data_IF_144548482162
#
_entry.id   IF_144548482162
#
_cell.length_a   1.000
_cell.length_b   1.000
_cell.length_c   1.000
_cell.angle_alpha   90.00
_cell.angle_beta   90.00
_cell.angle_gamma   90.00
#
_symmetry.space_group_name_H-M   'P 1'
#
loop_
_entity.id
_entity.type
_entity.pdbx_description
1 polymer ?
#
# COMPACT_ATOMS: atom_id res chain seq x y z
N UNK A 1 13.94 18.20 6.75
CA UNK A 1 14.60 17.21 6.58
C UNK A 1 15.65 17.70 7.84
N UNK A 2 16.41 16.83 8.12
CA UNK A 2 17.52 17.00 8.97
C UNK A 2 19.00 16.29 9.14
N UNK A 3 20.17 16.95 9.10
CA UNK A 3 20.95 16.60 9.01
C UNK A 3 21.27 16.03 10.51
N UNK A 4 21.94 14.95 10.20
CA UNK A 4 22.61 14.01 11.66
C UNK A 4 23.99 14.46 11.78
N UNK A 5 24.49 14.44 12.61
CA UNK A 5 25.86 14.56 12.88
C UNK A 5 26.06 13.59 14.94
N UNK A 6 25.48 12.45 15.24
CA UNK A 6 25.73 11.48 15.66
C UNK A 6 24.72 10.79 15.59
N UNK A 7 25.55 9.24 15.74
CA UNK A 7 24.34 7.81 15.55
C UNK A 7 23.31 7.67 16.19
N UNK A 8 23.58 8.10 17.92
CA UNK A 8 22.62 8.76 18.59
C UNK A 8 21.54 8.93 18.66
N UNK A 9 21.02 10.01 17.73
CA UNK A 9 20.00 11.00 17.04
C UNK A 9 19.29 9.78 16.24
N UNK A 10 19.64 8.90 16.36
CA UNK A 10 18.57 7.63 14.98
C UNK A 10 18.22 6.86 15.98
N UNK A 11 17.02 6.79 15.71
CA UNK A 11 16.10 5.74 16.79
C UNK A 11 15.65 4.59 15.54
N UNK A 12 15.26 3.31 16.42
CA UNK A 12 14.54 2.41 15.68
C UNK A 12 12.89 2.95 15.01
N UNK A 13 12.96 3.05 13.50
CA UNK A 13 11.48 3.87 12.83
C UNK A 13 11.65 4.68 12.64
N UNK A 14 12.76 5.67 12.72
CA UNK A 14 13.68 6.58 12.05
C UNK A 14 13.21 6.43 10.38
N UNK A 15 12.56 7.39 9.10
CA UNK A 15 12.86 7.11 8.32
C UNK A 15 13.96 8.40 7.68
N UNK A 16 15.14 7.87 7.29
CA UNK A 16 16.29 8.07 6.88
C UNK A 16 17.09 8.48 5.58
N UNK A 17 17.35 9.32 5.25
CA UNK A 17 17.90 9.86 3.83
C UNK A 17 19.20 9.64 3.87
N UNK A 18 20.09 8.21 2.78
CA UNK A 18 21.21 8.23 3.01
C UNK A 18 21.90 7.93 1.44
N UNK A 19 22.79 7.52 1.09
CA UNK A 19 23.28 7.13 -0.23
C UNK A 19 23.64 5.67 -0.41
N UNK A 20 22.77 5.45 -1.84
CA UNK A 20 22.67 4.17 -1.63
C UNK A 20 23.22 3.77 -3.34
N UNK A 21 24.50 3.23 -3.97
CA UNK A 21 24.95 3.39 -5.02
C UNK A 21 25.20 4.77 -5.40
N UNK A 22 25.78 5.82 -4.79
CA UNK A 22 26.12 7.03 -5.02
C UNK A 22 24.76 8.21 -5.27
N UNK A 23 23.39 7.93 -4.86
CA UNK A 23 22.77 8.62 -5.05
C UNK A 23 21.68 8.93 -3.67
N UNK A 24 21.01 9.51 -3.49
CA UNK A 24 20.08 9.49 -2.88
C UNK A 24 18.80 7.99 -2.37
N UNK A 25 18.65 8.15 -1.50
CA UNK A 25 17.86 6.64 -1.53
C UNK A 25 17.02 6.75 -0.07
N UNK A 26 16.28 6.20 0.34
CA UNK A 26 15.19 6.25 1.69
C UNK A 26 14.96 4.58 2.04
N UNK A 27 14.86 4.64 3.15
CA UNK A 27 14.79 3.39 4.44
C UNK A 27 14.53 3.99 5.38
N UNK A 28 13.44 2.75 6.39
CA UNK A 28 13.28 3.20 7.58
C UNK A 28 14.40 2.24 8.39
N UNK A 29 14.85 2.73 9.61
CA UNK A 29 15.87 1.75 10.70
C UNK A 29 14.94 1.31 11.20
N UNK A 30 15.54 -0.08 11.20
CA UNK A 30 15.02 -1.09 12.17
C UNK A 30 16.10 -1.45 13.40
N UNK A 31 17.39 -1.18 13.31
CA UNK A 31 18.19 -1.35 14.46
C UNK A 31 19.32 -0.31 14.60
N UNK A 32 20.07 -0.08 15.50
CA UNK A 32 21.43 1.21 15.80
C UNK A 32 21.96 0.30 16.87
N UNK A 33 23.40 0.76 16.31
CA UNK A 33 24.38 0.11 17.57
C UNK A 33 25.23 0.95 17.20
N UNK A 34 25.64 1.57 17.72
CA UNK A 34 26.91 2.70 18.05
C UNK A 34 28.03 2.11 18.79
N UNK A 35 29.22 2.76 18.02
CA UNK A 35 30.47 2.32 18.66
C UNK A 35 30.26 3.18 19.78
N UNK A 36 31.17 2.34 20.94
CA UNK A 36 31.04 2.97 22.28
C UNK A 36 32.43 4.18 22.37
N UNK A 37 33.43 4.55 21.64
CA UNK A 37 34.55 5.17 21.37
C UNK A 37 33.83 6.65 20.64
N UNK A 38 33.33 6.12 19.33
CA UNK A 38 32.96 7.34 18.43
C UNK A 38 31.47 7.45 17.69
N UNK A 39 31.05 7.94 18.72
CA UNK A 39 29.29 8.52 18.35
C UNK A 39 29.10 8.82 16.60
N UNK A 40 30.38 9.00 15.79
CA UNK A 40 29.57 9.38 14.69
C UNK A 40 30.09 8.12 13.49
N UNK A 41 30.01 6.79 14.61
CA UNK A 41 30.65 5.37 13.86
C UNK A 41 29.41 4.55 14.63
N UNK A 42 28.50 3.90 13.74
CA UNK A 42 28.13 2.94 14.11
C UNK A 42 27.74 1.59 12.99
N UNK A 43 26.78 0.48 13.19
CA UNK A 43 25.99 -0.14 12.30
C UNK A 43 24.75 0.07 12.93
N UNK A 44 24.24 0.15 11.90
CA UNK A 44 22.49 0.83 11.34
C UNK A 44 21.63 -0.54 10.24
N UNK A 45 20.82 -0.79 10.71
CA UNK A 45 20.06 -1.92 10.08
C UNK A 45 18.82 -1.06 9.37
N UNK A 46 18.73 -1.14 7.88
CA UNK A 46 17.62 0.22 7.05
C UNK A 46 16.90 -1.47 6.58
N UNK A 47 15.70 -1.00 6.44
CA UNK A 47 14.62 -1.59 5.11
C UNK A 47 14.21 -0.47 4.39
N UNK A 48 14.82 -1.07 3.30
CA UNK A 48 14.46 -0.02 1.96
C UNK A 48 14.51 -1.30 0.44
N UNK A 49 14.61 -0.58 -0.53
CA UNK A 49 14.30 -0.94 -1.81
C UNK A 49 15.80 -0.80 -2.29
N UNK A 50 16.44 -1.88 -1.67
CA UNK A 50 17.28 -2.58 -2.82
C UNK A 50 17.58 -3.33 -4.17
N UNK A 51 18.63 -2.96 -5.01
CA UNK A 51 18.60 -3.73 -6.31
C UNK A 51 18.89 -5.13 -6.11
N UNK A 52 18.13 -6.30 -6.03
CA UNK A 52 18.25 -7.45 -6.13
C UNK A 52 18.90 -8.19 -7.69
N UNK A 53 19.85 -8.51 -8.26
CA UNK A 53 20.27 -9.20 -8.99
C UNK A 53 19.33 -10.12 -9.80
N UNK A 54 19.29 -10.11 -11.46
CA UNK A 54 19.84 -9.22 -12.09
C UNK A 54 19.18 -7.78 -12.30
N UNK A 55 17.80 -7.93 -12.08
CA UNK A 55 17.14 -5.89 -12.09
C UNK A 55 16.04 -5.75 -11.23
N UNK A 56 15.66 -6.88 -10.09
CA UNK A 56 14.39 -6.84 -9.92
C UNK A 56 14.87 -6.07 -8.47
N UNK A 57 13.80 -4.64 -7.93
CA UNK A 57 14.16 -4.66 -6.39
C UNK A 57 13.11 -4.48 -5.70
N UNK A 58 13.87 -5.68 -4.62
CA UNK A 58 12.60 -5.55 -3.40
C UNK A 58 13.61 -5.36 -2.37
N UNK A 59 12.34 -4.95 -1.27
CA UNK A 59 12.32 -4.95 0.18
C UNK A 59 13.06 -5.25 1.01
N UNK A 60 14.05 -5.62 1.41
CA UNK A 60 15.09 -6.12 2.22
C UNK A 60 15.67 -5.37 3.86
N UNK A 61 15.85 -5.93 4.63
CA UNK A 61 16.68 -5.52 5.39
C UNK A 61 17.84 -5.67 5.87
N UNK A 62 18.65 -4.57 5.51
CA UNK A 62 20.11 -4.34 4.78
C UNK A 62 20.97 -3.93 5.88
N UNK A 63 22.36 -4.46 6.55
CA UNK A 63 23.38 -3.63 7.12
C UNK A 63 24.13 -2.85 6.52
N UNK A 64 24.51 -1.42 7.49
CA UNK A 64 25.17 -0.97 7.02
C UNK A 64 25.96 -0.24 8.04
N UNK A 65 27.07 -0.36 7.41
CA UNK A 65 28.24 1.01 8.63
C UNK A 65 28.43 1.83 7.80
N UNK A 66 28.01 3.09 9.31
CA UNK A 66 28.33 4.82 8.66
C UNK A 66 28.92 4.82 9.65
N UNK A 67 29.76 5.75 8.80
CA UNK A 67 30.82 6.92 9.43
C UNK A 67 30.14 8.16 9.36
N UNK A 68 30.04 8.67 10.22
CA UNK A 68 29.07 10.31 9.55
C UNK A 68 30.44 11.71 9.62
N UNK A 69 31.77 11.19 9.50
CA UNK A 69 32.86 12.37 9.39
C UNK A 69 32.67 11.80 7.49
N UNK A 70 32.47 10.73 7.28
CA UNK A 70 32.70 10.15 5.12
C UNK A 70 31.54 10.49 4.67
N UNK A 71 30.23 10.11 5.31
CA UNK A 71 29.26 10.26 4.94
C UNK A 71 28.20 11.20 5.42
N UNK A 72 26.88 11.70 5.04
CA UNK A 72 25.78 12.25 5.18
C UNK A 72 25.02 11.58 5.39
N UNK A 73 23.83 11.61 6.77
CA UNK A 73 22.60 10.71 7.09
C UNK A 73 21.46 12.30 7.09
N UNK A 74 20.55 11.85 6.65
CA UNK A 74 19.38 13.18 6.99
C UNK A 74 18.16 12.34 7.86
N UNK A 75 17.75 12.55 8.63
CA UNK A 75 16.52 12.03 9.14
C UNK A 75 15.03 12.70 8.56
N UNK A 76 14.39 12.31 7.76
CA UNK A 76 13.15 12.94 7.40
C UNK A 76 12.29 13.39 8.49
N UNK A 77 11.74 14.96 8.55
CA UNK A 77 10.93 15.35 9.25
C UNK A 77 9.68 15.54 8.84
N UNK A 78 8.33 15.09 9.51
CA UNK A 78 6.97 15.53 8.69
C UNK A 78 6.62 16.99 9.12
N UNK A 79 5.38 17.47 8.98
CA UNK A 79 4.66 18.30 9.47
C UNK A 79 4.11 17.88 10.46
N UNK A 80 3.57 18.64 11.13
CA UNK A 80 3.16 19.05 12.77
C UNK A 80 1.55 18.44 12.59
N UNK A 81 0.87 18.91 11.49
CA UNK A 81 -0.30 18.24 10.69
C UNK A 81 -0.60 16.86 10.40
N UNK A 82 -0.06 16.16 9.83
CA UNK A 82 0.03 14.83 9.47
C UNK A 82 0.32 13.97 10.74
N UNK A 83 -1.12 13.74 10.97
CA UNK A 83 -0.87 11.83 11.87
C UNK A 83 0.29 10.96 11.55
N UNK A 84 1.15 10.72 12.33
CA UNK A 84 2.30 9.90 12.09
C UNK A 84 2.01 8.45 13.43
N UNK A 85 2.31 7.38 12.35
CA UNK A 85 2.50 5.87 13.54
C UNK A 85 3.47 6.02 14.97
N UNK A 86 3.64 5.69 15.66
CA UNK A 86 4.67 5.62 16.93
C UNK A 86 5.58 4.73 16.05
N UNK A 87 7.35 4.89 16.67
CA UNK A 87 8.11 4.19 15.99
C UNK A 87 8.14 2.87 16.14
N UNK A 88 7.28 2.02 16.41
CA UNK A 88 7.65 0.52 16.65
C UNK A 88 6.47 -0.44 15.55
N UNK A 89 5.45 0.45 15.58
CA UNK A 89 4.33 0.29 14.41
C UNK A 89 4.90 0.87 13.54
N UNK A 90 5.95 1.89 13.06
CA UNK A 90 6.64 1.98 11.95
C UNK A 90 7.56 0.99 11.54
N UNK A 91 8.16 0.47 12.20
CA UNK A 91 9.08 -0.46 12.24
C UNK A 91 8.29 -2.42 11.60
N UNK A 92 7.59 -2.37 12.71
CA UNK A 92 6.28 -3.87 12.31
C UNK A 92 5.64 -3.75 10.68
N UNK A 93 5.21 -2.20 10.69
CA UNK A 93 5.00 -1.91 9.00
C UNK A 93 5.92 -1.90 7.77
N UNK A 94 6.94 -1.59 8.19
CA UNK A 94 8.24 -1.73 7.45
C UNK A 94 8.52 -3.36 6.88
N UNK A 95 8.45 -4.27 8.08
CA UNK A 95 8.90 -5.43 8.03
C UNK A 95 8.08 -6.14 7.33
N UNK A 96 6.42 -6.05 7.61
CA UNK A 96 5.87 -6.76 6.47
C UNK A 96 5.97 -7.08 5.12
N UNK A 97 6.25 -5.99 4.72
CA UNK A 97 6.96 -5.97 3.01
C UNK A 97 7.89 -6.37 3.12
N UNK A 98 8.69 -6.90 3.60
CA UNK A 98 9.78 -7.23 3.47
C UNK A 98 9.58 -8.64 2.30
N UNK A 99 10.74 -8.69 1.43
CA UNK A 99 10.56 -9.36 0.16
C UNK A 99 9.75 -9.29 -1.18
N UNK A 100 8.42 -7.83 -1.18
CA UNK A 100 7.83 -7.47 -1.93
C UNK A 100 8.85 -6.67 -3.09
N UNK A 101 8.46 -7.25 -4.35
CA UNK A 101 9.32 -7.09 -5.47
C UNK A 101 8.45 -5.74 -6.44
N UNK A 102 7.25 -5.19 -5.86
CA UNK A 102 6.60 -4.74 -7.00
C UNK A 102 6.83 -3.10 -7.48
N UNK A 103 8.74 -2.80 -7.08
CA UNK A 103 9.00 -1.65 -7.21
C UNK A 103 8.76 -1.15 -8.62
N UNK A 104 8.16 0.46 -8.36
CA UNK A 104 7.55 0.97 -9.12
C UNK A 104 8.07 2.65 -9.36
N UNK A 105 8.82 3.01 -10.13
CA UNK A 105 10.00 4.31 -9.96
C UNK A 105 8.49 5.58 -9.41
N UNK A 106 7.44 5.57 -10.03
CA UNK A 106 6.37 6.57 -10.03
C UNK A 106 5.76 6.52 -8.59
N UNK A 107 5.43 5.26 -8.31
CA UNK A 107 4.71 4.81 -7.07
C UNK A 107 4.71 3.71 -6.35
N UNK A 108 6.08 3.23 -6.47
CA UNK A 108 6.02 2.07 -5.37
C UNK A 108 7.75 1.78 -5.46
N UNK A 109 8.45 3.00 -4.41
CA UNK A 109 9.59 3.11 -4.63
C UNK A 109 10.18 3.31 -2.89
N UNK A 110 11.33 3.56 -2.90
CA UNK A 110 12.35 3.90 -1.35
C UNK A 110 11.51 4.92 -0.26
N UNK A 111 10.83 6.12 -1.41
CA UNK A 111 10.10 7.01 -0.67
C UNK A 111 8.90 6.97 -0.28
N UNK A 112 8.29 6.12 -1.18
CA UNK A 112 6.83 5.62 -0.77
C UNK A 112 6.75 4.37 0.34
N UNK A 113 7.65 3.95 0.43
CA UNK A 113 7.99 2.83 1.41
C UNK A 113 8.12 3.26 2.55
N UNK A 114 8.66 4.72 3.05
CA UNK A 114 9.11 5.36 4.43
C UNK A 114 7.90 5.80 4.58
N UNK A 115 7.13 6.60 3.45
CA UNK A 115 5.95 7.22 3.92
C UNK A 115 4.83 6.35 4.06
N UNK A 116 4.76 5.68 3.26
CA UNK A 116 3.41 4.31 3.63
C UNK A 116 3.95 3.94 5.22
N UNK A 117 5.02 3.84 5.65
CA UNK A 117 5.21 3.09 6.90
C UNK A 117 4.68 4.13 7.89
N UNK A 118 5.44 5.10 8.11
CA UNK A 118 5.42 6.63 8.97
C UNK A 118 3.97 7.15 8.29
N UNK A 119 3.34 7.15 7.78
CA UNK A 119 1.83 7.62 7.87
C UNK A 119 0.82 7.58 7.18
N UNK A 120 1.09 5.61 6.81
CA UNK A 120 -0.38 5.04 6.00
C UNK A 120 -0.67 6.17 4.76
N UNK A 121 -1.48 5.35 4.85
CA UNK A 121 -2.76 6.20 3.01
C UNK A 121 -3.22 6.85 3.09
N UNK A 122 -3.48 7.43 4.30
CA UNK A 122 -3.94 8.95 4.63
C UNK A 122 -3.01 10.24 4.22
N UNK A 123 -1.77 10.23 3.90
CA UNK A 123 -1.02 10.92 3.27
C UNK A 123 -1.05 11.95 2.27
N UNK A 124 -2.24 11.54 1.10
CA UNK A 124 -2.48 12.14 0.23
C UNK A 124 -1.20 12.33 -0.62
N UNK A 125 -0.35 11.25 -0.52
CA UNK A 125 0.55 11.34 -1.71
C UNK A 125 0.98 9.51 -2.57
N UNK A 126 0.09 9.00 -2.21
CA UNK A 126 -0.33 7.57 -2.58
C UNK A 126 -1.47 7.48 -3.15
N UNK A 127 -1.99 8.35 -3.70
CA UNK A 127 -2.96 8.65 -4.86
C UNK A 127 -2.25 8.75 -6.03
N UNK A 128 -2.38 7.11 -6.58
CA UNK A 128 -2.35 6.89 -8.07
C UNK A 128 -2.68 7.22 -8.83
N UNK A 129 -4.30 7.72 -8.67
CA UNK A 129 -4.72 8.26 -9.33
C UNK A 129 -6.54 8.89 -8.93
N UNK A 130 -6.61 9.74 -9.83
CA UNK A 130 -8.03 10.29 -9.63
C UNK A 130 -9.16 9.99 -10.85
N UNK A 131 -9.90 8.99 -10.32
CA UNK A 131 -11.06 8.63 -11.51
C UNK A 131 -12.06 9.69 -11.44
N UNK A 132 -12.31 10.15 -12.66
CA UNK A 132 -13.43 10.93 -13.20
C UNK A 132 -14.19 9.83 -13.65
N UNK A 133 -15.62 9.57 -12.94
CA UNK A 133 -16.69 9.19 -13.45
C UNK A 133 -17.67 10.56 -14.73
N UNK A 134 -18.18 10.45 -14.81
CA UNK A 134 -18.91 11.27 -15.85
C UNK A 134 -19.70 12.81 -15.32
N UNK A 135 -19.15 12.97 -14.03
CA UNK A 135 -20.17 14.21 -12.80
C UNK A 135 -18.85 14.70 -11.96
N UNK A 136 -17.40 14.51 -12.34
CA UNK A 136 -16.76 14.88 -11.17
C UNK A 136 -15.73 14.02 -10.43
N UNK A 137 -14.73 14.08 -9.91
CA UNK A 137 -14.14 13.67 -9.17
C UNK A 137 -14.45 12.79 -7.58
N UNK A 138 -14.87 11.31 -8.01
CA UNK A 138 -15.01 11.22 -6.35
C UNK A 138 -14.05 10.34 -5.24
N UNK A 139 -13.73 9.24 -6.15
CA UNK A 139 -12.21 8.42 -5.68
C UNK A 139 -11.18 8.47 -5.88
N UNK A 140 -10.05 8.02 -4.73
CA UNK A 140 -8.99 8.21 -4.11
C UNK A 140 -8.83 6.70 -4.30
N UNK A 141 -7.04 6.35 -5.10
CA UNK A 141 -7.03 4.93 -5.71
C UNK A 141 -5.90 5.18 -4.88
N UNK A 142 -5.52 3.97 -3.62
CA UNK A 142 -4.50 4.01 -2.98
C UNK A 142 -3.66 1.89 -3.11
N UNK A 143 -2.49 1.96 -3.22
CA UNK A 143 -2.05 0.84 -3.33
C UNK A 143 -2.40 0.08 -1.57
N UNK A 144 -2.70 -0.75 -1.52
CA UNK A 144 -2.84 -1.81 -0.44
C UNK A 144 -1.46 -2.37 -0.25
N UNK A 145 -0.53 -2.63 0.75
CA UNK A 145 0.79 -2.97 1.12
C UNK A 145 0.66 -4.38 2.37
N UNK A 146 -0.70 -4.36 2.80
CA UNK A 146 -0.72 -5.19 4.16
C UNK A 146 -2.65 -5.34 4.45
N UNK A 147 -2.76 -6.33 5.39
CA UNK A 147 -4.14 -7.18 5.61
C UNK A 147 -4.74 -5.76 6.11
N UNK A 148 -3.99 -5.10 7.14
CA UNK A 148 -4.51 -3.53 7.94
C UNK A 148 -4.98 -2.25 7.04
N UNK A 149 -4.67 -2.78 5.32
CA UNK A 149 -4.87 -1.66 4.76
C UNK A 149 -6.43 -1.77 3.74
N UNK A 150 -6.92 -3.18 3.98
CA UNK A 150 -8.48 -3.49 3.75
C UNK A 150 -9.33 -4.00 4.65
N UNK A 151 -10.44 -3.24 4.21
CA UNK A 151 -11.77 -3.20 4.84
C UNK A 151 -12.84 -3.67 4.29
N UNK A 152 -13.97 -4.28 5.27
CA UNK A 152 -15.04 -4.54 5.02
C UNK A 152 -15.56 -3.07 4.18
N UNK A 153 -16.53 -3.75 3.19
CA UNK A 153 -17.17 -2.66 2.25
C UNK A 153 -16.26 -1.87 1.00
N UNK A 154 -15.00 -1.71 1.34
CA UNK A 154 -14.45 -1.47 0.20
C UNK A 154 -13.84 -1.78 -1.15
N UNK A 155 -13.67 -1.37 -2.17
CA UNK A 155 -13.69 -1.37 -3.55
C UNK A 155 -12.17 -1.47 -3.25
N UNK A 156 -11.87 -3.01 -4.30
CA UNK A 156 -10.92 -3.59 -4.59
C UNK A 156 -10.47 -3.74 -6.06
N UNK A 157 -9.42 -3.53 -6.24
CA UNK A 157 -8.77 -3.67 -7.30
C UNK A 157 -7.64 -4.39 -7.68
N UNK A 158 -7.51 -5.53 -8.41
CA UNK A 158 -6.88 -6.60 -8.25
C UNK A 158 -6.67 -7.01 -9.74
N UNK A 159 -5.41 -8.39 -9.97
CA UNK A 159 -5.54 -8.83 -10.90
C UNK A 159 -6.23 -10.09 -11.02
N UNK A 160 -7.48 -10.57 -11.87
CA UNK A 160 -7.68 -11.99 -11.81
C UNK A 160 -8.35 -12.35 -13.33
N UNK A 161 -7.14 -13.60 -13.52
CA UNK A 161 -7.45 -14.44 -14.63
C UNK A 161 -6.50 -13.55 -15.76
N UNK A 162 -5.40 -12.55 -15.09
CA UNK A 162 -4.86 -12.09 -16.15
C UNK A 162 -5.12 -10.37 -16.10
N UNK A 163 -5.97 -10.07 -15.83
CA UNK A 163 -6.93 -9.08 -16.52
C UNK A 163 -7.41 -8.31 -14.76
N UNK A 164 -7.67 -6.83 -14.73
CA UNK A 164 -7.65 -5.50 -13.81
C UNK A 164 -9.27 -6.28 -13.74
N UNK A 165 -9.57 -6.08 -12.25
CA UNK A 165 -10.71 -6.60 -11.90
C UNK A 165 -11.20 -5.75 -10.55
N UNK A 166 -12.28 -5.02 -10.52
CA UNK A 166 -13.20 -4.57 -9.28
C UNK A 166 -14.17 -5.66 -8.31
N UNK A 167 -13.87 -5.23 -7.32
CA UNK A 167 -14.88 -6.37 -6.41
C UNK A 167 -15.20 -5.34 -5.03
N UNK A 168 -16.15 -5.62 -4.62
CA UNK A 168 -16.51 -5.44 -3.09
C UNK A 168 -16.13 -6.19 -2.19
N UNK A 169 -15.07 -6.02 -1.02
CA UNK A 169 -14.83 -6.63 -0.27
C UNK A 169 -15.95 -6.92 0.86
N UNK A 170 -16.24 -8.50 1.12
CA UNK A 170 -17.82 -8.67 1.87
C UNK A 170 -17.02 -9.50 3.51
N UNK A 171 -15.47 -10.09 3.04
CA UNK A 171 -15.10 -10.83 4.23
C UNK A 171 -13.77 -10.81 4.26
N UNK A 172 -13.23 -10.71 5.28
CA UNK A 172 -11.41 -10.96 5.06
C UNK A 172 -11.05 -12.57 5.76
N UNK A 173 -10.28 -12.91 5.88
CA UNK A 173 -9.45 -14.24 6.35
C UNK A 173 -8.29 -14.25 5.84
N UNK A 174 -7.79 -13.10 7.04
CA UNK A 174 -6.04 -12.48 7.10
C UNK A 174 -5.55 -13.90 7.63
N UNK A 175 -5.60 -14.70 8.54
CA UNK A 175 -4.90 -15.96 8.58
C UNK A 175 -4.59 -16.72 7.67
N UNK A 176 -5.47 -16.68 6.42
CA UNK A 176 -5.41 -17.43 5.46
C UNK A 176 -5.01 -17.02 4.38
N UNK A 177 -4.84 -16.11 4.22
CA UNK A 177 -4.65 -15.02 3.00
C UNK A 177 -5.58 -14.50 2.18
N UNK A 178 -6.88 -14.89 2.16
CA UNK A 178 -7.90 -14.60 1.40
C UNK A 178 -9.15 -13.75 1.98
N UNK A 179 -9.89 -13.02 1.05
CA UNK A 179 -10.63 -12.17 0.69
C UNK A 179 -12.08 -13.10 0.37
N UNK A 180 -13.08 -12.65 0.68
CA UNK A 180 -14.25 -12.75 0.26
C UNK A 180 -14.77 -11.61 -0.44
N UNK A 181 -15.56 -11.78 -1.70
CA UNK A 181 -15.45 -10.59 -2.89
C UNK A 181 -16.52 -11.04 -3.44
N UNK A 182 -17.82 -9.58 -4.06
CA UNK A 182 -18.58 -9.67 -4.43
C UNK A 182 -18.38 -8.89 -5.91
N UNK A 183 -18.47 -9.69 -7.22
CA UNK A 183 -17.72 -8.91 -8.50
C UNK A 183 -18.79 -9.56 -9.39
N UNK A 184 -18.51 -8.70 -10.38
CA UNK A 184 -19.17 -9.26 -11.91
C UNK A 184 -17.77 -10.06 -12.29
N UNK A 185 -17.91 -11.62 -12.39
CA UNK A 185 -17.54 -12.69 -13.45
C UNK A 185 -18.05 -13.75 -13.92
N UNK A 186 -17.28 -14.74 -14.70
CA UNK A 186 -18.06 -15.44 -15.44
C UNK A 186 -18.48 -16.74 -14.06
N UNK A 187 -19.70 -16.80 -14.50
CA UNK A 187 -20.02 -18.01 -13.59
C UNK A 187 -19.79 -19.40 -14.02
N UNK A 188 -19.22 -19.60 -15.19
CA UNK A 188 -18.89 -20.67 -15.10
C UNK A 188 -17.86 -20.21 -16.65
N UNK A 189 -16.68 -21.50 -17.43
CA UNK A 189 -16.00 -21.33 -18.50
C UNK A 189 -16.67 -21.26 -19.27
N UNK A 190 -17.96 -21.14 -19.18
CA UNK A 190 -18.92 -21.06 -20.39
C UNK A 190 -19.93 -20.24 -20.29
N UNK A 191 -19.83 -19.97 -18.80
CA UNK A 191 -21.29 -18.91 -18.83
C UNK A 191 -21.19 -17.83 -19.33
N UNK A 192 -22.09 -16.77 -19.37
CA UNK A 192 -22.53 -15.72 -19.10
C UNK A 192 -21.97 -15.04 -17.82
N UNK A 193 -21.70 -13.39 -18.07
CA UNK A 193 -20.88 -12.97 -17.01
C UNK A 193 -22.35 -13.11 -16.04
N UNK A 194 -22.14 -12.35 -14.64
CA UNK A 194 -22.61 -12.53 -13.47
C UNK A 194 -22.20 -11.83 -12.48
N UNK A 195 -23.43 -10.93 -11.42
CA UNK A 195 -22.16 -10.93 -9.97
C UNK A 195 -22.33 -12.27 -9.48
N UNK A 196 -21.19 -12.75 -8.92
CA UNK A 196 -20.86 -13.64 -8.19
C UNK A 196 -20.32 -13.51 -6.87
N UNK A 197 -20.33 -14.49 -6.01
CA UNK A 197 -19.72 -14.27 -4.76
C UNK A 197 -18.48 -15.11 -5.04
N UNK A 198 -17.25 -14.84 -4.66
CA UNK A 198 -15.79 -14.99 -4.73
C UNK A 198 -14.97 -15.16 -3.49
N UNK A 199 -14.25 -16.31 -3.12
CA UNK A 199 -13.37 -16.45 -2.12
C UNK A 199 -11.72 -16.03 -3.14
N UNK A 200 -10.85 -15.56 -2.59
CA UNK A 200 -10.07 -14.87 -3.66
C UNK A 200 -8.67 -15.19 -2.74
N UNK A 201 -7.42 -15.64 -3.23
CA UNK A 201 -6.30 -15.77 -2.48
C UNK A 201 -5.46 -13.95 -3.04
N UNK A 202 -4.57 -13.61 -2.10
CA UNK A 202 -4.33 -12.47 -2.20
C UNK A 202 -2.70 -12.17 -2.09
N UNK A 203 -1.57 -11.99 -2.13
CA UNK A 203 -0.31 -11.71 -1.91
C UNK A 203 0.06 -10.37 -1.88
N UNK A 204 0.32 -10.11 -1.31
CA UNK A 204 0.55 -8.64 -1.19
C UNK A 204 2.24 -8.35 -1.51
N UNK A 205 2.93 -9.38 -1.85
CA UNK A 205 4.23 -9.51 -2.59
C UNK A 205 4.73 -8.79 -3.33
N UNK A 206 3.62 -9.98 -4.59
CA UNK A 206 3.35 -9.89 -5.76
C UNK A 206 2.76 -9.51 -6.91
N UNK A 207 1.20 -9.36 -5.82
CA UNK A 207 -0.47 -8.97 -6.55
C UNK A 207 0.07 -7.32 -6.26
N UNK A 208 -0.76 -6.66 -7.52
CA UNK A 208 -0.76 -4.96 -7.34
C UNK A 208 -2.17 -4.71 -6.95
N UNK A 209 -2.46 -4.55 -5.63
CA UNK A 209 -3.49 -4.57 -5.15
C UNK A 209 -3.81 -2.84 -4.85
N UNK A 210 -5.14 -2.72 -5.21
CA UNK A 210 -5.63 -1.14 -5.04
C UNK A 210 -7.17 -1.11 -4.42
N UNK A 211 -6.70 -0.01 -3.40
CA UNK A 211 -8.12 0.09 -2.57
C UNK A 211 -8.56 1.99 -3.20
N UNK A 212 -10.02 1.88 -3.41
CA UNK A 212 -10.46 2.87 -4.10
C UNK A 212 -11.56 3.48 -2.62
N UNK A 213 -10.99 4.90 -2.01
CA UNK A 213 -12.10 5.26 -1.34
C UNK A 213 -12.54 6.41 -2.04
N UNK A 214 -13.63 7.12 -1.19
CA UNK A 214 -14.25 8.46 -1.54
C UNK A 214 -13.80 9.22 -0.60
N UNK A 215 -13.89 10.28 -1.44
CA UNK A 215 -13.49 11.24 -1.00
C UNK A 215 -14.25 12.09 0.29
N UNK A 216 -13.86 12.51 1.49
CA UNK A 216 -14.80 13.15 2.67
C UNK A 216 -15.66 13.91 1.92
N UNK A 217 -15.75 14.51 0.97
CA UNK A 217 -16.83 15.62 0.62
C UNK A 217 -17.81 15.07 -0.14
N UNK A 218 -17.97 13.77 -0.33
CA UNK A 218 -19.45 13.37 -1.00
C UNK A 218 -19.80 12.13 0.02
N UNK A 219 -21.02 12.56 -0.30
CA UNK A 219 -21.84 11.59 0.49
C UNK A 219 -21.99 10.16 -0.31
N UNK A 220 -21.81 8.91 0.44
CA UNK A 220 -21.39 8.05 0.43
C UNK A 220 -21.99 6.70 1.43
N UNK A 221 -22.31 5.42 0.96
CA UNK A 221 -22.84 4.73 1.97
C UNK A 221 -22.14 4.06 2.61
N UNK A 222 -22.22 3.58 4.03
CA UNK A 222 -21.36 3.25 4.88
C UNK A 222 -21.08 1.66 4.57
N UNK A 223 -20.01 1.37 4.60
CA UNK A 223 -19.15 0.09 4.58
C UNK A 223 -20.06 -1.23 4.68
N UNK A 224 -21.06 -1.43 5.47
CA UNK A 224 -22.11 -2.28 5.66
C UNK A 224 -23.41 -2.32 4.91
N UNK A 225 -23.63 -1.18 4.30
CA UNK A 225 -24.67 -0.86 3.20
C UNK A 225 -24.33 -1.08 2.18
N UNK A 226 -22.63 -1.14 1.44
CA UNK A 226 -22.28 -1.16 0.38
C UNK A 226 -22.31 -3.40 0.01
N UNK A 227 -22.15 -3.88 1.39
CA UNK A 227 -22.06 -4.68 1.64
C UNK A 227 -23.60 -5.04 1.39
N UNK A 228 -24.28 -5.16 1.87
CA UNK A 228 -25.60 -5.35 1.80
C UNK A 228 -26.19 -5.31 0.24
N UNK A 229 -25.86 -3.73 -0.31
CA UNK A 229 -25.88 -3.86 -1.80
C UNK A 229 -25.45 -4.62 -2.83
N UNK A 230 -24.19 -5.07 -2.36
CA UNK A 230 -23.59 -5.97 -2.90
C UNK A 230 -24.28 -7.43 -3.28
N UNK A 231 -24.68 -8.47 -2.03
CA UNK A 231 -24.66 -9.15 -1.80
C UNK A 231 -26.65 -9.10 -2.36
N UNK A 232 -27.46 -8.13 -2.39
CA UNK A 232 -28.92 -8.09 -3.01
C UNK A 232 -28.94 -8.06 -4.69
N UNK A 233 -27.78 -8.44 -4.93
CA UNK A 233 -27.63 -8.19 -6.18
C UNK A 233 -26.77 -9.83 -7.05
N UNK A 234 -26.81 -10.52 -6.64
CA UNK A 234 -25.83 -11.37 -6.81
C UNK A 234 -26.95 -12.69 -7.81
N UNK A 235 -26.16 -12.95 -8.72
CA UNK A 235 -26.71 -14.09 -9.55
C UNK A 235 -27.77 -12.74 -10.76
N UNK A 236 -27.34 -11.15 -11.16
CA UNK A 236 -27.42 -10.42 -11.63
C UNK A 236 -26.85 -10.43 -12.97
N UNK A 237 -27.19 -10.59 -14.27
CA UNK A 237 -26.50 -10.97 -15.42
C UNK A 237 -26.60 -9.67 -16.78
N UNK A 238 -26.98 -8.44 -16.37
CA UNK A 238 -27.07 -7.30 -17.01
C UNK A 238 -25.45 -6.65 -17.57
N UNK A 239 -24.61 -7.40 -17.33
CA UNK A 239 -23.23 -6.70 -17.79
C UNK A 239 -23.26 -5.89 -18.94
N UNK A 240 -22.90 -5.20 -19.32
CA UNK A 240 -22.29 -4.11 -19.93
C UNK A 240 -21.07 -3.78 -20.15
N UNK A 241 -20.22 -3.63 -21.23
CA UNK A 241 -18.50 -3.22 -21.30
C UNK A 241 -18.67 -1.56 -21.10
N UNK A 242 -19.61 -1.43 -21.65
CA UNK A 242 -19.64 0.42 -21.57
C UNK A 242 -20.83 1.32 -20.82
N UNK A 243 -21.90 0.10 -19.79
CA UNK A 243 -22.59 0.84 -18.97
C UNK A 243 -22.46 -0.30 -17.47
N UNK A 244 -22.00 -1.32 -17.47
CA UNK A 244 -22.04 -2.20 -16.47
C UNK A 244 -20.35 -2.62 -16.32
N UNK A 245 -19.73 -2.59 -16.20
CA UNK A 245 -18.44 -2.68 -15.90
C UNK A 245 -18.50 -3.42 -14.39
N UNK A 246 -17.15 -4.27 -13.97
CA UNK A 246 -16.98 -4.41 -12.59
C UNK A 246 -17.19 -2.75 -11.79
N UNK A 247 -16.07 -2.23 -11.92
CA UNK A 247 -15.97 -1.13 -11.97
C UNK A 247 -17.81 -0.20 -11.45
N UNK A 248 -18.16 -0.14 -12.41
CA UNK A 248 -19.53 0.64 -12.39
C UNK A 248 -20.35 -0.18 -11.58
N UNK A 249 -20.36 -1.55 -11.19
CA UNK A 249 -21.35 -2.62 -10.63
C UNK A 249 -21.02 -1.86 -8.87
N UNK A 250 -19.40 -1.51 -8.50
CA UNK A 250 -18.84 -1.50 -7.12
C UNK A 250 -19.35 0.40 -7.17
N UNK A 251 -19.25 1.10 -7.94
CA UNK A 251 -20.13 2.37 -7.76
C UNK A 251 -21.46 2.91 -7.81
N UNK A 252 -21.88 1.66 -8.40
CA UNK A 252 -23.76 1.51 -7.95
C UNK A 252 -24.05 1.18 -6.15
N UNK A 253 -22.76 0.36 -5.65
CA UNK A 253 -23.03 -0.19 -4.00
C UNK A 253 -22.86 1.00 -3.32
N UNK A 254 -21.72 1.85 -4.17
CA UNK A 254 -21.12 2.67 -3.00
C UNK A 254 -21.93 4.33 -3.10
N UNK A 255 -22.23 4.74 -3.93
CA UNK A 255 -23.22 5.81 -4.05
C UNK A 255 -24.77 5.96 -3.94
N UNK A 256 -25.49 5.03 -4.41
CA UNK A 256 -26.82 4.96 -4.59
C UNK A 256 -27.60 3.90 -3.55
#
# INVERSE_FOLDING_TARGET
MTAIDAIDKIEPGDGIVFKYWGKDHEGIVTSVTMDPIDHRVGIIYIIHYAYKFPTTKTIIDERFVFNLSLQTIRKKVYKIDVKLFDLATVVERARVRLGEGRHDRRNNNSRHLVEWAKVGNDSGMLVVDTYLHTNGSFLRIYNAYAWSDIETGCILEYTYHGFKHHSVVTKIYKEADRIQVIHYGFAHIVGTQSVVQEVIQLDFKTDNIRIYRCVPAFTHNEPDVVVEKAKGRLGEQRWSIATNSGLTFCMCCLFN
#
